data_IF_573902968717
#
_entry.id   IF_573902968717
#
_cell.length_a   1.000
_cell.length_b   1.000
_cell.length_c   1.000
_cell.angle_alpha   90.00
_cell.angle_beta   90.00
_cell.angle_gamma   90.00
#
_symmetry.space_group_name_H-M   'P 1'
#
loop_
_entity.id
_entity.type
_entity.pdbx_description
1 polymer ?
#
# COMPACT_ATOMS: atom_id res chain seq x y z
N UNK A 1 -19.53 18.80 11.51
CA UNK A 1 -19.17 18.70 10.15
C UNK A 1 -19.80 17.49 9.79
N UNK A 2 -19.99 17.86 8.41
CA UNK A 2 -20.52 16.86 7.76
C UNK A 2 -19.96 16.12 6.61
N UNK A 3 -20.25 14.94 6.31
CA UNK A 3 -19.33 14.20 5.29
C UNK A 3 -19.52 15.30 4.00
N UNK A 4 -20.17 16.26 3.95
CA UNK A 4 -20.04 16.97 2.68
C UNK A 4 -18.64 17.61 2.74
N UNK A 5 -18.72 18.54 4.42
CA UNK A 5 -17.65 19.46 4.22
C UNK A 5 -16.02 18.73 4.32
N UNK A 6 -16.18 17.29 5.13
CA UNK A 6 -14.77 16.88 4.68
C UNK A 6 -14.35 16.61 3.42
N UNK A 7 -15.92 15.89 2.24
CA UNK A 7 -15.30 16.04 1.39
C UNK A 7 -14.79 17.40 0.51
N UNK A 8 -15.08 18.26 0.59
CA UNK A 8 -14.79 19.51 0.34
C UNK A 8 -13.44 19.78 0.65
N UNK A 9 -13.40 19.53 2.28
CA UNK A 9 -11.83 20.13 2.51
C UNK A 9 -11.05 19.00 1.47
N UNK A 10 -10.85 17.87 1.57
CA UNK A 10 -10.28 17.05 0.71
C UNK A 10 -9.78 16.94 -0.32
N UNK A 11 -10.27 17.53 -1.28
CA UNK A 11 -10.89 18.07 -2.76
C UNK A 11 -9.84 19.13 -2.81
N UNK A 12 -10.10 20.63 -2.05
CA UNK A 12 -9.35 21.64 -1.60
C UNK A 12 -7.68 20.85 -1.58
N UNK A 13 -7.57 19.99 -0.46
CA UNK A 13 -6.44 20.00 0.32
C UNK A 13 -5.48 19.04 -1.34
N UNK A 14 -6.50 17.99 -1.76
CA UNK A 14 -5.44 17.43 -3.09
C UNK A 14 -5.15 18.32 -4.11
N UNK A 15 -5.91 19.38 -4.21
CA UNK A 15 -6.14 20.04 -5.69
C UNK A 15 -4.37 21.16 -4.68
N UNK A 16 -4.42 21.75 -3.63
CA UNK A 16 -3.18 22.39 -3.24
C UNK A 16 -1.63 21.36 -3.57
N UNK A 17 -1.81 20.37 -2.58
CA UNK A 17 -0.65 19.24 -2.90
C UNK A 17 -0.23 19.44 -4.43
N UNK A 18 -1.22 19.03 -5.49
CA UNK A 18 -0.98 19.07 -6.90
C UNK A 18 -0.28 20.51 -7.36
N UNK A 19 -0.95 21.54 -6.68
CA UNK A 19 -0.32 22.61 -7.24
C UNK A 19 1.05 22.84 -7.24
N UNK A 20 1.64 22.82 -5.83
CA UNK A 20 2.70 22.85 -4.87
C UNK A 20 3.72 21.48 -5.83
N UNK A 21 3.24 20.62 -6.12
CA UNK A 21 3.86 19.25 -6.65
C UNK A 21 4.88 19.77 -8.11
N UNK A 22 3.99 20.68 -8.88
CA UNK A 22 4.20 20.68 -10.26
C UNK A 22 5.56 21.89 -10.47
N UNK A 23 5.89 22.43 -9.83
CA UNK A 23 6.94 23.50 -10.33
C UNK A 23 8.09 22.65 -9.11
N UNK A 24 7.90 21.98 -7.85
CA UNK A 24 8.89 21.19 -7.43
C UNK A 24 9.55 19.66 -7.92
N UNK A 25 8.95 19.60 -9.15
CA UNK A 25 8.84 18.11 -10.12
C UNK A 25 8.86 17.06 -8.81
N UNK A 26 8.10 16.95 -8.15
CA UNK A 26 7.98 16.09 -7.52
C UNK A 26 7.47 15.22 -7.57
N UNK A 27 8.05 13.37 -7.74
CA UNK A 27 7.93 12.62 -7.89
C UNK A 27 6.15 12.35 -7.67
N UNK A 28 5.70 11.36 -8.46
CA UNK A 28 4.07 10.99 -8.41
C UNK A 28 3.99 9.84 -7.24
N UNK A 29 5.20 9.42 -6.60
CA UNK A 29 5.22 8.57 -5.03
C UNK A 29 4.96 9.71 -4.14
N UNK A 30 5.98 10.27 -3.98
CA UNK A 30 5.87 11.31 -3.01
C UNK A 30 4.82 12.01 -2.73
N UNK A 31 4.13 12.17 -3.60
CA UNK A 31 2.88 13.17 -4.31
C UNK A 31 1.66 12.05 -3.21
N UNK A 32 1.57 11.36 -3.41
CA UNK A 32 1.20 10.01 -3.10
C UNK A 32 1.04 9.47 -1.69
N UNK A 33 2.30 9.94 -1.28
CA UNK A 33 2.53 9.96 0.31
C UNK A 33 2.13 10.75 1.07
N UNK A 34 1.97 12.33 0.68
CA UNK A 34 1.57 13.12 1.10
C UNK A 34 0.09 13.62 0.97
N UNK A 35 -0.62 12.50 0.38
CA UNK A 35 -2.25 12.49 -0.05
C UNK A 35 -2.50 11.91 0.50
N UNK A 36 -2.06 10.64 1.16
CA UNK A 36 -2.38 9.23 1.78
C UNK A 36 -2.39 9.74 3.04
N UNK A 37 -1.02 10.66 3.39
CA UNK A 37 -1.27 11.27 5.02
C UNK A 37 -0.99 10.42 5.95
N UNK A 38 -1.86 10.79 7.35
CA UNK A 38 -1.65 10.21 8.11
C UNK A 38 -2.78 8.75 8.10
N UNK A 39 -3.24 8.72 7.01
CA UNK A 39 -4.59 7.61 6.62
C UNK A 39 -4.02 6.22 6.90
N UNK A 40 -4.49 5.03 7.10
CA UNK A 40 -4.05 3.63 7.40
C UNK A 40 -4.07 3.32 5.81
N UNK A 41 -4.09 4.35 4.81
CA UNK A 41 -4.25 3.83 3.58
C UNK A 41 -3.07 3.47 2.95
N UNK A 42 -2.54 2.14 2.28
CA UNK A 42 -1.30 2.27 1.84
C UNK A 42 -1.60 2.82 0.42
N UNK A 43 -0.52 3.58 -0.10
CA UNK A 43 0.20 4.06 -1.43
C UNK A 43 -0.20 2.69 -2.92
N UNK A 44 -0.72 2.82 -3.41
CA UNK A 44 -0.68 2.03 -4.55
C UNK A 44 -0.76 2.67 -5.89
N UNK A 45 -0.07 1.79 -7.17
CA UNK A 45 -0.41 2.24 -8.50
C UNK A 45 -1.43 2.64 -8.92
N UNK A 46 -2.86 2.24 -8.52
CA UNK A 46 -4.20 2.69 -8.69
C UNK A 46 -4.45 4.15 -8.25
N UNK A 47 -3.70 4.67 -7.55
CA UNK A 47 -4.20 5.79 -6.34
C UNK A 47 -2.81 6.49 -7.25
N UNK A 48 -1.53 6.40 -7.61
CA UNK A 48 -0.37 7.11 -8.24
C UNK A 48 -1.15 7.43 -10.02
N UNK A 49 -1.33 6.26 -10.23
CA UNK A 49 -2.12 6.71 -12.20
C UNK A 49 -3.82 7.76 -11.89
N UNK A 50 -4.34 7.55 -10.70
CA UNK A 50 -5.76 8.71 -10.46
C UNK A 50 -5.23 10.32 -10.30
N UNK A 51 -3.46 10.56 -9.54
CA UNK A 51 -3.04 11.31 -9.34
C UNK A 51 -2.43 11.77 -10.42
N UNK A 52 -2.04 11.06 -11.39
CA UNK A 52 -0.73 11.46 -12.82
C UNK A 52 -2.04 11.70 -13.34
N UNK A 53 -3.42 11.44 -13.56
CA UNK A 53 -4.60 12.02 -14.37
C UNK A 53 -4.35 13.53 -13.88
N UNK A 54 -5.01 13.51 -12.64
CA UNK A 54 -5.04 14.90 -12.48
C UNK A 54 -4.06 15.79 -12.19
N UNK A 55 -3.04 15.44 -11.45
CA UNK A 55 -1.65 16.31 -12.15
C UNK A 55 -1.43 16.59 -13.33
N UNK A 56 -1.69 15.86 -14.67
CA UNK A 56 -1.59 15.79 -16.32
C UNK A 56 -2.84 17.42 -16.30
N UNK A 57 -4.11 17.28 -15.57
CA UNK A 57 -4.95 18.02 -15.95
C UNK A 57 -4.68 18.94 -15.05
N UNK A 58 -4.63 19.83 -14.37
CA UNK A 58 -4.26 20.62 -13.66
C UNK A 58 -4.39 21.94 -13.92
N UNK A 59 -5.46 22.61 -13.41
CA UNK A 59 -5.78 23.94 -13.63
C UNK A 59 -6.12 24.84 -12.57
N UNK A 60 -5.74 25.98 -12.45
CA UNK A 60 -5.38 27.07 -11.04
C UNK A 60 -7.58 27.29 -10.95
N UNK A 61 -8.04 27.37 -12.14
CA UNK A 61 -9.61 27.51 -11.82
C UNK A 61 -10.31 26.79 -11.18
N UNK A 62 -11.87 26.62 -11.35
CA UNK A 62 -12.48 26.57 -10.30
C UNK A 62 -13.04 24.97 -11.61
N UNK A 63 -12.82 24.76 -12.58
CA UNK A 63 -13.21 24.36 -13.98
C UNK A 63 -12.48 23.17 -13.86
N UNK A 64 -11.26 22.79 -12.92
CA UNK A 64 -10.27 21.99 -12.60
C UNK A 64 -11.29 20.10 -12.41
N UNK A 65 -11.92 19.92 -11.58
CA UNK A 65 -12.77 18.87 -11.07
C UNK A 65 -13.54 18.79 -12.02
N UNK A 66 -14.19 19.77 -13.17
CA UNK A 66 -14.92 19.12 -14.50
C UNK A 66 -14.38 18.45 -15.60
N UNK A 67 -12.98 19.26 -15.41
CA UNK A 67 -11.81 18.66 -16.46
C UNK A 67 -11.86 17.32 -16.28
N UNK A 68 -11.59 16.97 -15.20
CA UNK A 68 -11.07 15.40 -14.54
C UNK A 68 -12.45 14.40 -14.56
N UNK A 69 -13.69 14.84 -14.02
CA UNK A 69 -14.89 14.35 -14.29
C UNK A 69 -14.84 14.02 -15.90
N UNK A 70 -15.03 15.01 -16.55
CA UNK A 70 -15.77 14.92 -18.18
C UNK A 70 -14.32 13.98 -18.84
N UNK A 71 -13.20 14.01 -18.56
CA UNK A 71 -11.80 13.03 -18.82
C UNK A 71 -11.88 11.48 -18.43
N UNK A 72 -12.36 11.67 -17.09
CA UNK A 72 -12.81 10.05 -16.42
C UNK A 72 -14.19 9.41 -17.09
N UNK A 73 -14.94 10.44 -17.63
CA UNK A 73 -15.77 9.77 -18.35
C UNK A 73 -16.18 9.08 -19.45
N UNK A 74 -14.89 10.02 -20.35
CA UNK A 74 -14.32 10.11 -21.44
C UNK A 74 -13.84 8.32 -22.06
N UNK A 75 -12.86 8.13 -20.52
CA UNK A 75 -12.09 6.65 -20.93
C UNK A 75 -13.17 5.52 -19.99
N UNK A 76 -14.29 5.89 -19.08
CA UNK A 76 -15.08 4.83 -19.38
C UNK A 76 -16.31 4.62 -20.40
N UNK A 77 -16.39 5.32 -20.91
CA UNK A 77 -17.40 5.48 -22.06
C UNK A 77 -16.53 4.60 -23.14
N UNK A 78 -15.11 4.76 -23.39
CA UNK A 78 -14.07 4.57 -24.21
C UNK A 78 -14.21 2.45 -23.99
N UNK A 79 -14.57 2.78 -22.61
CA UNK A 79 -14.01 1.52 -22.24
C UNK A 79 -15.27 0.15 -22.16
N UNK A 80 -16.38 0.87 -22.05
CA UNK A 80 -17.86 0.34 -22.24
C UNK A 80 -18.02 -0.44 -24.10
N UNK A 81 -17.57 0.30 -24.73
CA UNK A 81 -17.68 0.01 -26.25
C UNK A 81 -16.90 -1.21 -26.74
N UNK A 82 -16.56 -1.98 -25.28
CA UNK A 82 -15.52 -3.05 -25.53
C UNK A 82 -16.22 -4.24 -25.01
N UNK A 83 -16.92 -4.54 -24.36
CA UNK A 83 -17.73 -5.83 -23.59
C UNK A 83 -17.54 -5.79 -22.73
N UNK A 84 -17.97 -6.73 -21.71
CA UNK A 84 -17.82 -7.46 -20.48
C UNK A 84 -17.40 -6.04 -19.20
N UNK A 85 -18.17 -6.41 -17.87
CA UNK A 85 -17.32 -5.95 -17.08
C UNK A 85 -15.97 -5.68 -16.54
N UNK A 86 -15.70 -6.76 -16.49
CA UNK A 86 -14.37 -7.14 -16.13
C UNK A 86 -13.06 -6.48 -17.15
N UNK A 87 -13.28 -6.62 -18.65
CA UNK A 87 -12.64 -6.63 -19.46
C UNK A 87 -12.84 -4.59 -19.47
N UNK A 88 -13.93 -4.12 -19.05
CA UNK A 88 -13.97 -2.77 -18.84
C UNK A 88 -12.99 -2.25 -17.96
N UNK A 89 -13.07 -2.52 -16.63
CA UNK A 89 -12.00 -2.36 -15.90
C UNK A 89 -10.30 -2.76 -15.90
N UNK A 90 -9.92 -3.44 -16.42
CA UNK A 90 -8.50 -3.73 -17.51
C UNK A 90 -8.82 -2.45 -17.87
N UNK A 91 -9.27 -1.92 -18.92
CA UNK A 91 -9.40 -0.97 -20.20
C UNK A 91 -9.16 1.13 -20.00
N UNK A 92 -10.00 0.43 -18.46
CA UNK A 92 -9.45 1.83 -17.14
C UNK A 92 -8.63 2.02 -17.11
N UNK A 93 -8.00 0.69 -16.25
CA UNK A 93 -6.78 0.85 -15.69
C UNK A 93 -5.77 1.42 -16.71
N UNK A 94 -5.52 0.39 -17.94
CA UNK A 94 -4.46 0.32 -18.72
C UNK A 94 -4.49 2.07 -19.47
N UNK A 95 -5.67 2.29 -19.38
CA UNK A 95 -5.69 3.91 -19.68
C UNK A 95 -5.04 5.12 -18.91
N UNK A 96 -5.50 4.52 -17.75
CA UNK A 96 -4.59 5.40 -16.71
C UNK A 96 -3.90 5.48 -16.21
N UNK A 97 -2.90 3.84 -16.85
CA UNK A 97 -1.49 4.03 -16.65
C UNK A 97 -0.72 4.80 -17.58
N UNK A 98 -1.36 5.08 -19.26
CA UNK A 98 -0.84 5.83 -19.87
C UNK A 98 -0.54 7.11 -19.06
N UNK A 99 -1.27 7.36 -18.42
CA UNK A 99 -0.86 8.77 -17.67
C UNK A 99 0.01 8.55 -16.56
N UNK A 100 0.20 7.74 -16.18
CA UNK A 100 1.52 7.40 -15.11
C UNK A 100 2.58 7.30 -15.36
N UNK A 101 2.79 6.85 -16.71
CA UNK A 101 4.10 6.76 -17.56
C UNK A 101 4.48 8.31 -18.19
N UNK A 102 3.48 9.01 -18.49
CA UNK A 102 3.38 10.30 -18.86
C UNK A 102 3.94 11.09 -17.88
N UNK A 103 3.57 11.05 -17.09
CA UNK A 103 4.23 11.91 -15.61
C UNK A 103 5.20 11.31 -15.02
N UNK A 104 6.03 10.03 -15.24
CA UNK A 104 7.03 9.50 -14.56
C UNK A 104 8.26 10.76 -15.96
N UNK A 105 7.92 10.50 -16.98
CA UNK A 105 8.52 10.63 -18.20
C UNK A 105 8.66 12.59 -17.95
N UNK A 106 7.52 13.25 -17.30
CA UNK A 106 7.67 14.27 -16.81
C UNK A 106 8.79 15.22 -15.79
N UNK A 107 8.24 14.66 -14.40
CA UNK A 107 8.51 14.90 -13.53
C UNK A 107 9.29 13.80 -12.79
N UNK A 108 9.74 12.12 -13.30
CA UNK A 108 10.64 11.31 -12.48
C UNK A 108 11.79 11.34 -12.53
N UNK A 109 12.52 11.63 -11.57
CA UNK A 109 14.08 11.76 -11.72
C UNK A 109 14.28 9.84 -12.25
N UNK A 110 15.28 9.45 -12.76
CA UNK A 110 16.08 8.71 -13.29
C UNK A 110 15.81 7.46 -11.83
N UNK A 111 16.11 7.85 -10.81
CA UNK A 111 16.83 7.11 -10.36
C UNK A 111 15.97 6.43 -8.53
N UNK A 112 14.19 6.81 -8.90
CA UNK A 112 13.29 5.90 -7.69
C UNK A 112 12.78 5.50 -8.55
N UNK A 113 13.30 4.11 -8.04
CA UNK A 113 12.46 2.88 -8.36
C UNK A 113 11.46 2.40 -7.31
N UNK A 114 10.57 3.13 -6.93
CA UNK A 114 9.58 2.91 -5.70
C UNK A 114 8.99 1.18 -6.26
N UNK A 115 8.93 0.41 -5.86
CA UNK A 115 8.65 -0.45 -5.82
C UNK A 115 7.04 -0.61 -5.07
N UNK A 116 5.91 0.19 -5.90
CA UNK A 116 4.73 0.50 -5.26
C UNK A 116 3.69 -1.20 -5.31
N UNK A 117 3.33 -1.47 -3.97
CA UNK A 117 2.27 -2.62 -4.82
C UNK A 117 0.94 -2.20 -5.07
N UNK A 118 0.81 -3.06 -5.96
CA UNK A 118 -0.25 -3.36 -6.83
C UNK A 118 -1.33 -3.29 -6.57
N UNK A 119 -1.85 -3.76 -5.16
CA UNK A 119 -3.35 -4.17 -4.25
C UNK A 119 -2.63 -3.68 -2.74
N UNK A 120 -4.06 -3.04 -2.67
CA UNK A 120 -3.82 -2.30 -1.01
C UNK A 120 -4.04 -3.81 -0.42
N UNK A 121 -3.37 -2.53 1.06
CA UNK A 121 -3.70 -3.55 2.45
C UNK A 121 -4.90 -4.15 2.27
N UNK A 122 -4.72 -5.29 3.73
CA UNK A 122 -6.20 -6.01 3.80
C UNK A 122 -7.62 -5.06 4.25
N UNK A 123 -7.47 -3.75 4.65
CA UNK A 123 -8.41 -2.85 5.09
C UNK A 123 -8.60 -1.94 4.01
N UNK A 124 -7.70 -1.97 3.08
CA UNK A 124 -8.26 -1.20 1.62
C UNK A 124 -9.36 -1.92 0.91
N UNK A 125 -8.59 -3.40 0.86
CA UNK A 125 -9.42 -4.45 -0.06
C UNK A 125 -10.77 -4.40 0.65
N UNK A 126 -10.83 -4.92 2.54
CA UNK A 126 -12.45 -4.69 2.73
C UNK A 126 -12.93 -4.13 1.88
N UNK A 127 -12.68 -2.58 2.40
CA UNK A 127 -13.32 -1.34 1.90
C UNK A 127 -14.02 -0.99 0.20
N UNK A 128 -12.56 -1.80 -0.51
CA UNK A 128 -13.30 -1.55 -1.74
C UNK A 128 -14.37 -2.57 -1.72
N UNK A 129 -14.10 -3.75 -1.37
CA UNK A 129 -15.31 -4.98 -2.07
C UNK A 129 -16.60 -4.10 -0.56
N UNK A 130 -17.21 -3.72 0.01
CA UNK A 130 -18.34 -3.20 0.55
C UNK A 130 -18.69 -1.75 -0.83
N UNK A 131 -17.51 -1.32 -0.82
CA UNK A 131 -18.10 0.17 -1.66
C UNK A 131 -18.16 -0.48 -3.81
N UNK A 132 -18.01 -1.73 -4.14
CA UNK A 132 -17.99 -2.03 -5.05
C UNK A 132 -19.74 -2.80 -5.01
N UNK A 133 -20.15 -3.20 -3.51
CA UNK A 133 -21.26 -3.97 -3.54
C UNK A 133 -21.07 -5.86 -3.86
N UNK A 134 -20.26 -6.10 -3.66
CA UNK A 134 -19.37 -7.78 -3.81
C UNK A 134 -19.29 -8.38 -2.91
N UNK A 135 -20.01 -7.72 -1.53
CA UNK A 135 -20.15 -8.60 -0.05
C UNK A 135 -21.32 -9.50 -0.74
N UNK A 136 -21.24 -10.80 -1.07
CA UNK A 136 -21.77 -11.44 -0.77
C UNK A 136 -21.33 -12.02 0.28
N UNK A 137 -21.96 -11.60 1.43
CA UNK A 137 -22.27 -12.14 2.97
C UNK A 137 -22.17 -13.75 3.33
N UNK A 138 -20.56 -13.98 3.09
CA UNK A 138 -19.66 -15.68 4.08
C UNK A 138 -19.90 -15.25 4.95
N UNK A 139 -19.66 -15.69 6.05
CA UNK A 139 -20.10 -15.90 7.65
C UNK A 139 -18.06 -15.29 8.13
N UNK A 140 -18.41 -14.47 9.14
CA UNK A 140 -16.93 -14.84 10.19
C UNK A 140 -16.87 -15.59 10.37
N UNK A 141 -15.03 -15.76 9.29
CA UNK A 141 -14.31 -16.73 9.80
C UNK A 141 -13.69 -16.53 11.03
N UNK A 142 -14.27 -17.18 11.89
CA UNK A 142 -13.79 -17.64 13.50
C UNK A 142 -12.46 -18.14 13.06
N UNK A 143 -10.83 -17.61 13.76
CA UNK A 143 -9.64 -18.42 13.78
C UNK A 143 -10.32 -19.75 14.47
N UNK A 144 -10.57 -21.28 14.23
CA UNK A 144 -10.20 -22.39 14.76
C UNK A 144 -9.56 -22.46 15.90
N UNK A 145 -9.34 -22.04 17.03
CA UNK A 145 -8.01 -22.40 17.87
C UNK A 145 -7.90 -24.14 17.65
N UNK A 146 -7.01 -24.77 16.50
CA UNK A 146 -6.66 -25.77 16.65
C UNK A 146 -5.90 -26.33 18.38
N UNK A 147 -6.97 -26.77 19.19
CA UNK A 147 -6.74 -27.75 20.58
C UNK A 147 -5.81 -28.79 20.13
N UNK A 148 -4.65 -29.31 20.46
CA UNK A 148 -4.45 -31.09 20.60
C UNK A 148 -5.08 -31.08 21.93
N UNK A 149 -5.82 -31.95 22.38
CA UNK A 149 -6.36 -32.57 23.05
C UNK A 149 -5.72 -34.37 23.01
N UNK A 150 -5.03 -34.26 23.82
CA UNK A 150 -4.01 -35.72 23.82
C UNK A 150 -3.19 -35.38 25.55
N UNK A 151 -3.88 -35.70 26.66
CA UNK A 151 -3.10 -35.73 27.66
C UNK A 151 -2.94 -37.23 28.21
N UNK A 152 -2.77 -37.42 29.51
CA UNK A 152 -0.99 -37.61 29.80
C UNK A 152 -0.17 -39.00 30.55
N UNK A 153 0.52 -39.15 30.52
CA UNK A 153 1.81 -40.09 31.32
C UNK A 153 2.70 -39.78 31.92
N UNK A 154 2.84 -40.05 33.50
CA UNK A 154 3.88 -39.85 34.15
C UNK A 154 3.16 -40.38 35.17
N UNK A 155 4.16 -41.94 35.80
CA UNK A 155 5.25 -41.71 37.07
C UNK A 155 5.91 -42.93 36.66
N UNK A 156 7.60 -43.19 36.64
CA UNK A 156 7.90 -43.53 37.97
C UNK A 156 9.47 -44.01 38.31
N UNK A 157 10.35 -43.78 38.88
CA UNK A 157 11.74 -43.43 38.87
C UNK A 157 12.86 -44.64 39.14
N UNK A 158 13.40 -44.78 39.64
CA UNK A 158 14.91 -45.45 40.29
C UNK A 158 16.13 -46.10 39.56
N UNK A 159 16.80 -47.02 39.98
CA UNK A 159 18.41 -45.81 39.97
C UNK A 159 19.53 -46.88 39.53
N UNK A 160 20.88 -46.08 39.45
CA UNK A 160 21.98 -46.59 39.69
C UNK A 160 22.92 -46.64 38.19
N UNK A 161 24.01 -46.52 38.25
CA UNK A 161 25.26 -46.59 39.00
C UNK A 161 26.52 -45.51 38.45
N UNK A 162 27.19 -45.17 39.54
CA UNK A 162 28.59 -44.11 39.55
C UNK A 162 29.52 -44.64 39.03
N UNK A 163 30.39 -43.77 38.91
CA UNK A 163 31.85 -43.54 38.21
C UNK A 163 32.48 -43.06 37.16
N UNK A 164 33.34 -41.90 37.38
CA UNK A 164 34.27 -41.29 37.77
C UNK A 164 34.64 -39.44 37.43
N UNK A 165 34.76 -38.84 38.30
CA UNK A 165 35.55 -37.67 37.81
C UNK A 165 36.78 -37.85 38.46
N UNK A 166 37.84 -36.77 38.02
CA UNK A 166 37.84 -35.51 38.11
C UNK A 166 38.89 -34.75 36.67
N UNK A 167 39.09 -33.53 37.03
CA UNK A 167 40.15 -32.73 36.69
C UNK A 167 40.46 -32.43 35.60
N UNK A 168 41.15 -31.09 34.88
CA UNK A 168 41.07 -29.92 35.16
C UNK A 168 41.74 -28.85 34.53
N UNK A 169 41.56 -27.98 34.77
CA UNK A 169 42.32 -26.74 34.72
C UNK A 169 42.77 -25.93 33.06
N UNK A 170 42.37 -24.97 32.57
CA UNK A 170 43.08 -23.57 31.59
C UNK A 170 42.27 -22.53 31.64
N UNK A 171 42.24 -21.91 32.22
CA UNK A 171 42.12 -20.25 32.04
C UNK A 171 43.87 -19.49 32.62
N UNK A 172 43.66 -18.35 31.93
CA UNK A 172 43.42 -17.74 30.88
C UNK A 172 44.61 -16.75 30.43
N UNK A 173 44.31 -15.40 29.82
CA UNK A 173 45.64 -14.86 29.04
C UNK A 173 46.64 -14.87 28.10
N UNK A 174 47.31 -13.69 27.45
CA UNK A 174 47.02 -11.64 27.76
C UNK A 174 47.16 -11.71 25.84
N UNK A 175 46.91 -10.27 25.62
CA UNK A 175 47.53 -9.08 25.35
C UNK A 175 48.52 -9.34 24.62
N UNK A 176 48.17 -8.12 23.71
CA UNK A 176 49.31 -6.51 23.14
C UNK A 176 48.42 -6.15 22.34
N UNK A 177 48.50 -5.20 21.99
CA UNK A 177 49.27 -3.89 21.97
C UNK A 177 50.28 -3.60 20.68
N UNK A 178 50.37 -2.42 20.18
CA UNK A 178 50.59 -2.36 18.90
C UNK A 178 50.26 -1.21 18.52
N UNK A 179 50.55 0.34 19.33
CA UNK A 179 50.42 1.65 18.78
C UNK A 179 51.97 2.11 17.69
N UNK A 180 51.54 2.49 16.55
CA UNK A 180 52.34 3.70 15.75
C UNK A 180 51.88 3.88 14.34
#
# INVERSE_FOLDING_TARGET
MTVGDTLTQLRATIKKLIKASIPAKQSIYDLAIKVVGDSPCTVTVKLCTRLALMRNLYTDDTSFWDKVDKKLNIIRKAALKGGGAAGNQERITRALSTYLDLDRTKYGTQSEVHNIPELGDVWQQDVDEVIQGTTSRAEPRTPTPTTPLGEPITPTPTPGTISLLPEASGNPSASSSGTT
#
